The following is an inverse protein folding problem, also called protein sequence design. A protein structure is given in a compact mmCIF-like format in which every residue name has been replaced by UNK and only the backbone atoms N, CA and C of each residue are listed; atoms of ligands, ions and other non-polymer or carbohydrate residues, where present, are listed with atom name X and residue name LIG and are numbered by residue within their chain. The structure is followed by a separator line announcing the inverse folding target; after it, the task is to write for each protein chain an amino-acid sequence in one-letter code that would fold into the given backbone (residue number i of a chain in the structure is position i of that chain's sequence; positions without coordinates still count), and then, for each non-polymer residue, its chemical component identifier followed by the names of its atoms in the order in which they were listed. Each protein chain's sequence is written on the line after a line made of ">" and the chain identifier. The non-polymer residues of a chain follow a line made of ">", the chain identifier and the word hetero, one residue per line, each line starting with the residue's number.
data_IF_487416177550
#
_entry.id   IF_487416177550
#
_cell.length_a   1.000
_cell.length_b   1.000
_cell.length_c   1.000
_cell.angle_alpha   90.00
_cell.angle_beta   90.00
_cell.angle_gamma   90.00
#
_symmetry.space_group_name_H-M   'P 1'
#
loop_
_entity.id
_entity.type
_entity.pdbx_description
1 polymer ?
#
# COMPACT_ATOMS: atom_id res chain seq x y z
N UNK A 1 -0.35 -37.43 33.56
CA UNK A 1 0.23 -38.03 32.17
C UNK A 1 1.04 -39.30 32.44
N UNK A 2 0.72 -40.10 31.39
CA UNK A 2 1.20 -41.79 31.71
C UNK A 2 2.96 -41.25 31.77
N UNK A 3 3.39 -40.84 30.69
CA UNK A 3 4.56 -40.35 30.01
C UNK A 3 5.32 -38.83 31.07
N UNK A 4 6.32 -39.00 31.55
CA UNK A 4 7.19 -38.01 32.43
C UNK A 4 7.64 -36.87 31.31
N UNK A 5 8.11 -37.11 30.34
CA UNK A 5 8.92 -36.88 29.01
C UNK A 5 8.21 -35.94 28.68
N UNK A 6 9.52 -34.80 28.17
CA UNK A 6 9.17 -33.37 27.08
C UNK A 6 8.44 -33.82 25.78
N UNK A 7 8.75 -35.20 24.88
CA UNK A 7 8.39 -36.04 23.45
C UNK A 7 7.45 -37.31 24.25
N UNK A 8 6.31 -37.54 24.18
CA UNK A 8 5.30 -38.27 24.49
C UNK A 8 5.85 -39.26 23.02
N UNK A 9 5.81 -38.80 22.39
CA UNK A 9 5.80 -39.70 20.99
C UNK A 9 6.99 -40.32 20.88
N UNK A 10 8.84 -39.80 21.55
CA UNK A 10 9.60 -40.18 21.30
C UNK A 10 9.73 -41.43 22.60
N UNK A 11 9.26 -41.25 23.71
CA UNK A 11 8.83 -42.30 25.09
C UNK A 11 8.25 -43.13 24.56
N UNK A 12 7.06 -43.27 23.38
CA UNK A 12 6.03 -44.27 22.76
C UNK A 12 6.95 -44.84 21.76
N UNK A 13 7.77 -44.63 21.23
CA UNK A 13 8.58 -45.30 20.02
C UNK A 13 9.74 -45.79 20.92
N UNK A 14 10.37 -45.11 21.82
CA UNK A 14 10.93 -46.12 22.69
C UNK A 14 10.52 -47.73 23.46
N UNK A 15 9.77 -47.29 24.16
CA UNK A 15 8.90 -48.02 24.86
C UNK A 15 8.31 -49.53 23.49
N UNK A 16 7.94 -49.32 22.23
CA UNK A 16 7.87 -50.19 21.27
C UNK A 16 8.91 -50.72 20.98
N UNK A 17 10.16 -49.91 20.32
CA UNK A 17 11.22 -50.36 20.39
C UNK A 17 12.03 -51.89 20.75
N UNK A 18 11.98 -51.59 22.24
CA UNK A 18 12.49 -52.54 23.58
C UNK A 18 11.17 -53.83 23.65
N UNK A 19 10.12 -53.19 23.42
CA UNK A 19 9.32 -54.30 22.93
C UNK A 19 9.44 -55.36 21.90
N UNK A 20 9.80 -54.90 20.49
CA UNK A 20 10.14 -55.53 19.50
C UNK A 20 11.62 -56.14 20.13
N UNK A 21 12.47 -55.85 20.09
CA UNK A 21 13.51 -56.56 20.68
C UNK A 21 13.92 -57.43 21.49
N UNK A 22 12.61 -57.68 22.86
CA UNK A 22 12.47 -58.63 23.85
C UNK A 22 11.78 -59.93 23.34
N UNK A 23 10.85 -59.43 21.86
CA UNK A 23 10.35 -60.83 21.35
C UNK A 23 9.29 -61.11 22.11
N UNK A 24 8.41 -62.34 21.57
CA UNK A 24 7.29 -62.89 22.17
C UNK A 24 7.01 -63.12 23.52
N UNK A 25 8.24 -63.41 24.08
CA UNK A 25 8.18 -63.42 25.71
C UNK A 25 8.07 -62.38 26.68
N UNK A 26 8.08 -61.66 26.41
CA UNK A 26 7.99 -59.91 26.72
C UNK A 26 7.09 -60.37 28.10
N UNK A 27 7.88 -59.96 29.38
CA UNK A 27 6.86 -59.78 30.73
C UNK A 27 6.34 -58.34 30.60
N UNK A 28 5.29 -58.33 29.63
CA UNK A 28 4.85 -57.01 29.86
C UNK A 28 4.65 -56.09 30.99
N UNK A 29 4.73 -56.37 32.58
CA UNK A 29 4.24 -55.90 33.34
C UNK A 29 5.74 -55.45 33.96
N UNK A 30 6.73 -56.16 33.47
CA UNK A 30 8.06 -55.60 33.73
C UNK A 30 8.51 -54.51 32.88
N UNK A 31 8.01 -54.62 31.87
CA UNK A 31 8.12 -53.41 30.86
C UNK A 31 7.47 -52.25 30.94
N UNK A 32 6.49 -52.38 31.43
CA UNK A 32 5.95 -51.06 31.59
C UNK A 32 5.85 -50.59 33.04
N UNK A 33 6.67 -50.99 33.77
CA UNK A 33 7.54 -50.67 34.88
C UNK A 33 9.03 -49.47 34.76
N UNK A 34 9.78 -50.03 34.03
CA UNK A 34 10.59 -49.29 33.14
C UNK A 34 10.43 -48.34 32.54
N UNK A 35 9.03 -48.36 31.86
CA UNK A 35 8.92 -47.68 31.53
C UNK A 35 7.55 -46.11 31.75
N UNK A 36 7.99 -46.41 33.67
CA UNK A 36 6.95 -45.98 34.69
C UNK A 36 5.25 -45.26 33.54
N UNK A 37 4.48 -46.94 33.36
CA UNK A 37 3.90 -46.47 32.68
C UNK A 37 2.61 -47.77 33.25
N UNK A 38 1.39 -47.56 33.39
CA UNK A 38 0.09 -48.28 33.48
C UNK A 38 0.60 -49.93 32.62
N UNK A 39 -0.19 -50.97 32.93
CA UNK A 39 -0.29 -52.05 32.26
C UNK A 39 -1.45 -51.53 30.64
N UNK A 40 -2.05 -51.01 30.73
CA UNK A 40 -3.52 -50.93 30.01
C UNK A 40 -2.94 -49.52 28.93
N UNK A 41 -2.27 -48.71 29.27
CA UNK A 41 -1.20 -47.71 28.76
C UNK A 41 -0.59 -48.62 27.95
N UNK A 42 0.59 -49.28 28.11
CA UNK A 42 1.63 -50.43 27.74
C UNK A 42 0.21 -51.42 26.26
N UNK A 43 -0.10 -51.75 26.69
CA UNK A 43 -1.44 -52.65 25.69
C UNK A 43 -2.37 -51.78 24.69
N UNK A 44 -2.43 -50.58 24.92
CA UNK A 44 -3.04 -49.29 24.33
C UNK A 44 -2.12 -49.09 23.62
N UNK A 45 -1.22 -48.63 23.59
CA UNK A 45 0.14 -48.38 23.06
C UNK A 45 0.65 -49.01 21.64
N UNK A 46 0.33 -50.42 22.29
CA UNK A 46 0.95 -51.49 21.59
C UNK A 46 0.05 -52.23 20.47
N UNK A 47 -1.04 -52.26 20.89
CA UNK A 47 -2.00 -52.41 20.01
C UNK A 47 -2.46 -51.09 18.41
N UNK A 48 -1.76 -50.02 19.14
CA UNK A 48 -2.22 -48.85 18.25
C UNK A 48 -0.75 -49.20 17.21
N UNK A 49 0.45 -49.40 17.76
CA UNK A 49 1.24 -49.84 16.86
C UNK A 49 1.38 -50.92 15.90
N UNK A 50 0.37 -52.07 16.10
CA UNK A 50 0.03 -53.42 15.62
C UNK A 50 -0.53 -52.89 14.94
N UNK A 51 -1.98 -52.36 14.81
CA UNK A 51 -2.86 -51.68 13.85
C UNK A 51 -2.06 -50.48 12.59
N UNK A 52 -1.15 -49.64 13.03
CA UNK A 52 -0.95 -48.79 12.03
C UNK A 52 0.81 -48.53 11.90
N UNK A 53 1.67 -48.91 12.63
CA UNK A 53 2.78 -49.18 12.91
C UNK A 53 3.57 -47.66 13.82
N UNK A 54 4.49 -47.31 13.30
CA UNK A 54 5.01 -46.25 13.73
C UNK A 54 4.69 -44.47 13.67
N UNK A 55 3.74 -44.43 12.72
CA UNK A 55 2.40 -43.05 12.79
C UNK A 55 1.53 -43.21 13.49
N UNK A 56 1.22 -44.32 13.47
CA UNK A 56 0.07 -44.47 14.16
C UNK A 56 0.26 -44.05 16.16
N UNK A 57 1.60 -43.86 16.69
CA UNK A 57 2.01 -43.76 17.94
C UNK A 57 2.13 -42.42 18.24
N UNK A 58 1.41 -41.64 17.71
CA UNK A 58 1.34 -39.74 17.56
C UNK A 58 -0.17 -39.87 18.19
N UNK A 59 -0.16 -38.74 18.42
CA UNK A 59 -1.11 -38.34 19.81
C UNK A 59 -2.05 -37.86 18.77
N UNK A 60 -3.71 -38.78 18.46
CA UNK A 60 -4.38 -37.61 17.84
C UNK A 60 -5.17 -36.82 18.56
N UNK A 61 -5.23 -35.40 17.74
CA UNK A 61 -5.85 -34.65 18.46
C UNK A 61 -6.89 -34.63 18.73
N UNK A 62 -7.63 -34.75 20.01
CA UNK A 62 -9.37 -34.83 21.01
C UNK A 62 -9.82 -33.72 20.47
N UNK A 63 -10.11 -34.04 18.95
CA UNK A 63 -11.46 -33.00 18.35
C UNK A 63 -12.87 -33.46 19.27
N UNK A 64 -13.32 -32.80 20.08
CA UNK A 64 -14.83 -32.57 21.01
C UNK A 64 -15.87 -32.91 19.98
N UNK A 65 -16.87 -33.32 19.86
CA UNK A 65 -17.77 -33.10 19.32
C UNK A 65 -18.17 -31.61 18.91
N UNK A 66 -18.50 -30.91 20.18
CA UNK A 66 -18.51 -29.42 19.57
C UNK A 66 -17.95 -29.32 18.77
N UNK A 67 -16.70 -28.97 18.48
CA UNK A 67 -15.72 -28.86 17.72
C UNK A 67 -15.91 -29.57 16.21
N UNK A 68 -16.40 -30.48 16.02
CA UNK A 68 -16.71 -31.71 14.93
C UNK A 68 -18.39 -30.36 14.28
N UNK A 69 -19.42 -30.42 15.17
CA UNK A 69 -20.64 -29.31 14.50
C UNK A 69 -19.89 -28.79 14.19
N UNK A 70 -19.06 -27.10 15.01
CA UNK A 70 -19.09 -26.58 14.69
C UNK A 70 -18.36 -26.42 13.39
N UNK A 71 -17.55 -27.43 12.89
CA UNK A 71 -16.55 -27.43 11.59
C UNK A 71 -17.42 -28.17 10.49
N UNK A 72 -18.65 -28.51 10.79
CA UNK A 72 -19.76 -29.40 9.61
C UNK A 72 -20.33 -28.24 9.23
N UNK A 73 -20.74 -27.40 10.16
CA UNK A 73 -21.72 -25.75 10.14
C UNK A 73 -20.83 -24.64 9.47
N UNK A 74 -19.34 -24.36 9.42
CA UNK A 74 -19.07 -23.63 9.21
C UNK A 74 -18.08 -23.71 8.29
N UNK A 75 -17.31 -24.32 8.27
CA UNK A 75 -15.88 -25.34 7.35
C UNK A 75 -16.76 -25.06 5.91
N UNK A 76 -17.69 -25.25 5.25
CA UNK A 76 -18.52 -25.14 3.89
C UNK A 76 -18.59 -24.05 3.30
N UNK A 77 -19.03 -22.99 4.63
CA UNK A 77 -19.50 -21.18 4.39
C UNK A 77 -18.20 -20.83 4.07
N UNK A 78 -17.34 -20.97 4.79
CA UNK A 78 -15.86 -20.39 5.09
C UNK A 78 -15.27 -20.67 3.13
N UNK A 79 -15.38 -22.02 2.62
CA UNK A 79 -14.95 -21.86 1.65
C UNK A 79 -15.48 -21.64 0.46
N UNK A 80 -16.77 -21.45 0.71
CA UNK A 80 -17.71 -20.78 0.10
C UNK A 80 -17.19 -18.99 -0.04
N UNK A 81 -17.30 -18.50 1.25
CA UNK A 81 -16.53 -17.35 1.44
C UNK A 81 -15.07 -17.48 0.84
N UNK A 82 -14.75 -17.91 0.44
CA UNK A 82 -13.20 -17.78 0.38
C UNK A 82 -12.87 -18.05 -1.28
N UNK A 83 -13.88 -19.15 -2.11
CA UNK A 83 -13.97 -18.87 -3.38
C UNK A 83 -14.66 -17.85 -3.73
N UNK A 84 -15.59 -16.82 -3.21
CA UNK A 84 -15.57 -15.89 -3.75
C UNK A 84 -14.70 -14.82 -3.50
N UNK A 85 -13.88 -14.81 -2.61
CA UNK A 85 -12.57 -14.14 -1.91
C UNK A 85 -11.41 -14.36 -1.83
N UNK A 86 -10.95 -15.11 -3.01
CA UNK A 86 -9.81 -15.87 -2.87
C UNK A 86 -8.66 -15.07 -2.21
N UNK A 87 -8.49 -13.86 -2.12
CA UNK A 87 -7.01 -13.32 -1.62
C UNK A 87 -7.51 -12.31 0.15
N UNK A 88 -8.90 -12.78 -0.01
CA UNK A 88 -9.50 -12.56 1.77
C UNK A 88 -8.16 -13.33 2.63
N UNK A 89 -7.48 -13.00 3.65
CA UNK A 89 -7.38 -13.81 4.72
C UNK A 89 -8.77 -14.69 5.63
N UNK A 90 -8.06 -14.96 7.08
CA UNK A 90 -8.98 -15.29 8.44
C UNK A 90 -9.77 -13.84 8.42
N UNK A 91 -9.66 -13.06 9.01
CA UNK A 91 -10.15 -11.82 9.43
C UNK A 91 -11.15 -11.19 8.57
N UNK A 92 -10.61 -11.20 7.13
CA UNK A 92 -11.89 -10.38 6.32
C UNK A 92 -12.87 -11.72 5.84
N UNK A 93 -12.56 -12.68 5.59
CA UNK A 93 -13.47 -13.98 5.90
C UNK A 93 -14.97 -14.07 6.84
N UNK A 94 -14.19 -13.84 8.12
CA UNK A 94 -14.83 -13.72 9.40
C UNK A 94 -15.90 -12.17 8.97
N UNK A 95 -14.86 -11.16 8.59
CA UNK A 95 -15.85 -9.92 8.16
C UNK A 95 -17.28 -10.34 7.10
N UNK A 96 -16.35 -10.85 5.83
CA UNK A 96 -17.79 -11.38 5.03
C UNK A 96 -18.54 -12.12 5.65
N UNK A 97 -18.88 -13.41 6.66
CA UNK A 97 -19.38 -14.08 7.23
C UNK A 97 -20.08 -13.66 8.17
N UNK A 98 -19.95 -12.14 8.82
CA UNK A 98 -20.96 -11.31 9.62
C UNK A 98 -21.79 -10.62 8.63
N UNK A 99 -20.95 -10.32 7.76
CA UNK A 99 -22.42 -9.58 6.74
C UNK A 99 -23.54 -10.73 6.27
N UNK A 100 -23.07 -12.31 5.59
CA UNK A 100 -23.75 -13.37 5.20
C UNK A 100 -24.64 -13.72 6.43
N UNK A 101 -24.36 -13.88 7.37
CA UNK A 101 -24.83 -14.65 9.04
C UNK A 101 -24.85 -13.26 10.01
N UNK A 102 -25.93 -11.66 10.67
CA UNK A 102 -25.40 -10.72 10.93
C UNK A 102 -25.73 -11.59 12.38
N UNK A 103 -26.79 -12.81 12.59
CA UNK A 103 -27.28 -13.02 13.92
C UNK A 103 -26.44 -14.72 14.37
N UNK A 104 -25.73 -15.09 14.00
CA UNK A 104 -25.04 -16.25 13.86
C UNK A 104 -23.51 -15.95 14.77
N UNK A 105 -23.42 -16.43 15.56
CA UNK A 105 -22.02 -16.70 16.47
C UNK A 105 -21.14 -17.51 15.58
N UNK A 106 -20.13 -16.87 14.91
CA UNK A 106 -18.71 -17.06 14.24
C UNK A 106 -17.87 -17.75 14.88
N UNK A 107 -17.07 -18.69 14.21
CA UNK A 107 -15.91 -19.33 14.97
C UNK A 107 -15.30 -17.66 14.86
N UNK A 108 -14.19 -17.97 16.15
CA UNK A 108 -13.02 -17.57 16.10
C UNK A 108 -11.44 -17.27 15.04
N UNK A 109 -11.15 -15.98 15.36
CA UNK A 109 -9.68 -16.38 14.32
C UNK A 109 -9.05 -17.17 14.00
N UNK A 110 -8.14 -17.84 15.05
CA UNK A 110 -7.68 -18.96 15.15
C UNK A 110 -7.85 -20.08 14.14
N UNK A 111 -9.38 -20.74 14.61
CA UNK A 111 -10.09 -21.44 14.38
C UNK A 111 -10.30 -21.66 12.35
N UNK A 112 -10.99 -20.73 12.25
CA UNK A 112 -10.59 -20.05 10.83
C UNK A 112 -9.49 -20.53 10.19
N UNK A 113 -8.21 -20.01 10.61
CA UNK A 113 -7.17 -19.50 10.68
C UNK A 113 -6.45 -21.35 10.08
N UNK A 114 -6.85 -22.28 11.14
CA UNK A 114 -6.32 -23.39 10.93
C UNK A 114 -7.20 -24.33 10.17
N UNK A 115 -8.39 -23.94 9.90
CA UNK A 115 -9.40 -24.70 8.81
C UNK A 115 -8.63 -24.31 7.42
N UNK A 116 -8.38 -23.25 7.33
CA UNK A 116 -8.46 -22.95 6.13
C UNK A 116 -6.67 -23.55 5.70
N UNK A 117 -5.81 -23.33 6.50
CA UNK A 117 -4.50 -24.07 6.96
C UNK A 117 -4.57 -25.88 6.24
N UNK A 118 -5.53 -26.40 7.22
CA UNK A 118 -5.90 -27.60 6.81
C UNK A 118 -6.31 -28.22 5.28
N UNK A 119 -7.15 -27.18 5.16
CA UNK A 119 -7.55 -27.40 3.36
C UNK A 119 -6.59 -27.16 2.48
N UNK A 120 -5.86 -26.73 2.55
CA UNK A 120 -4.32 -25.95 1.70
C UNK A 120 -5.30 -24.60 1.07
N UNK A 121 -6.40 -23.80 1.63
CA UNK A 121 -6.28 -22.95 1.16
C UNK A 121 -5.68 -21.65 1.80
N UNK A 122 -5.21 -21.78 2.90
CA UNK A 122 -4.46 -20.47 3.39
C UNK A 122 -3.25 -20.53 2.34
N UNK A 123 -2.94 -18.87 2.13
CA UNK A 123 -1.79 -18.53 1.80
C UNK A 123 -0.83 -18.34 2.29
N UNK A 124 0.18 -18.92 2.75
CA UNK A 124 1.77 -18.49 3.55
C UNK A 124 1.51 -17.32 3.35
N UNK A 125 1.87 -16.28 3.28
CA UNK A 125 2.56 -15.09 3.64
C UNK A 125 3.94 -15.66 4.17
N UNK A 126 4.51 -14.90 3.18
CA UNK A 126 5.92 -14.92 3.83
C UNK A 126 6.11 -13.88 4.80
N UNK A 127 6.64 -14.18 5.95
CA UNK A 127 7.27 -13.06 6.94
C UNK A 127 7.86 -12.06 6.12
N UNK A 128 7.13 -11.09 6.02
CA UNK A 128 8.02 -9.75 5.57
C UNK A 128 8.44 -8.96 6.86
N UNK A 129 10.20 -9.17 6.80
CA UNK A 129 10.64 -8.03 7.96
C UNK A 129 9.99 -6.90 8.42
N UNK A 130 9.70 -6.77 9.80
CA UNK A 130 8.55 -6.01 10.70
C UNK A 130 9.04 -4.34 9.58
N UNK A 131 8.00 -3.62 8.99
CA UNK A 131 8.70 -2.84 8.14
C UNK A 131 9.27 -1.66 9.55
N UNK A 132 10.23 -1.27 9.64
CA UNK A 132 11.11 -0.22 10.02
C UNK A 132 9.78 1.06 10.38
N UNK A 133 10.39 1.88 11.86
CA UNK A 133 9.75 3.16 12.03
C UNK A 133 9.47 3.86 10.98
N UNK A 134 8.11 4.34 10.80
CA UNK A 134 7.71 5.03 9.03
C UNK A 134 8.16 6.44 9.98
N UNK A 135 9.38 6.86 9.69
CA UNK A 135 9.69 8.09 9.86
C UNK A 135 9.11 9.69 9.89
N UNK A 136 8.45 9.72 10.35
CA UNK A 136 7.34 11.18 9.96
C UNK A 136 8.10 12.25 9.84
N UNK A 137 8.29 12.65 8.39
CA UNK A 137 8.97 13.85 7.68
C UNK A 137 8.42 15.20 8.39
N UNK A 138 9.27 16.28 8.89
CA UNK A 138 8.82 17.32 9.44
C UNK A 138 8.25 17.96 8.12
N UNK A 139 7.15 18.67 8.57
CA UNK A 139 5.97 19.62 7.73
C UNK A 139 5.15 18.87 6.55
N UNK A 140 5.44 17.29 6.44
CA UNK A 140 3.93 16.71 5.53
C UNK A 140 3.08 16.50 6.17
N UNK A 141 2.07 16.71 5.38
CA UNK A 141 0.52 16.91 5.89
C UNK A 141 0.29 15.18 6.22
N UNK A 142 -0.48 15.03 7.37
CA UNK A 142 -1.47 13.51 7.72
C UNK A 142 -2.24 13.53 6.97
N UNK A 143 -2.88 13.26 6.11
CA UNK A 143 -4.18 12.47 6.09
C UNK A 143 -4.69 11.95 6.66
N UNK A 144 -5.58 12.70 8.23
CA UNK A 144 -6.27 12.61 8.88
C UNK A 144 -7.77 12.41 8.08
N UNK A 145 -8.12 13.10 7.26
CA UNK A 145 -9.53 13.43 6.76
C UNK A 145 -9.76 13.46 5.38
N UNK A 146 -10.53 12.92 4.85
CA UNK A 146 -11.19 12.78 3.38
C UNK A 146 -10.09 14.04 2.29
N UNK A 147 -9.64 13.60 1.56
CA UNK A 147 -9.02 14.55 1.17
C UNK A 147 -7.99 15.41 1.25
N UNK A 148 -7.41 15.32 2.92
CA UNK A 148 -6.16 15.85 2.82
C UNK A 148 -5.27 15.82 2.13
N UNK A 149 -5.00 14.32 1.88
CA UNK A 149 -3.39 13.95 0.94
C UNK A 149 -4.33 12.73 -0.17
N UNK A 150 -4.26 13.17 -1.20
CA UNK A 150 -3.93 12.13 -2.55
C UNK A 150 -2.61 11.80 -2.50
N UNK A 151 -2.56 10.43 -2.46
CA UNK A 151 -1.24 9.44 -3.21
C UNK A 151 -1.52 9.53 -4.59
N UNK A 152 -0.47 9.98 -5.22
CA UNK A 152 -0.33 9.18 -6.97
C UNK A 152 1.35 8.57 -6.97
N UNK A 153 0.56 7.79 -7.97
CA UNK A 153 1.91 6.85 -8.45
C UNK A 153 1.63 5.88 -10.00
N UNK A 154 3.45 5.72 -10.36
CA UNK A 154 2.96 4.88 -11.79
C UNK A 154 3.29 3.56 -11.00
N UNK A 155 2.12 2.52 -10.86
CA UNK A 155 2.49 1.30 -10.65
C UNK A 155 3.08 0.31 -12.48
N UNK A 156 4.38 0.40 -11.98
CA UNK A 156 5.20 -0.19 -13.25
C UNK A 156 4.77 -1.02 -14.43
N UNK A 157 5.55 -0.88 -15.46
CA UNK A 157 5.25 -1.11 -16.89
C UNK A 157 4.31 -2.93 -17.47
N UNK A 158 3.68 -2.95 -17.69
CA UNK A 158 3.67 -4.05 -17.94
C UNK A 158 3.04 -4.59 -19.77
N UNK A 159 2.90 -5.78 -20.52
CA UNK A 159 2.18 -5.53 -21.74
C UNK A 159 0.67 -6.01 -21.82
N UNK A 160 0.02 -5.75 -22.35
CA UNK A 160 -0.97 -6.91 -23.08
C UNK A 160 -1.12 -8.23 -23.49
N UNK A 161 -2.08 -8.91 -24.26
CA UNK A 161 -2.23 -9.86 -24.59
C UNK A 161 -1.30 -9.58 -26.65
N UNK A 162 -1.69 -7.92 -27.00
CA UNK A 162 -1.33 -8.12 -28.07
C UNK A 162 -0.31 -7.15 -28.18
N UNK A 163 0.84 -7.52 -26.91
CA UNK A 163 1.95 -6.74 -27.12
C UNK A 163 2.13 -5.05 -26.53
N UNK A 164 0.75 -4.59 -26.09
CA UNK A 164 0.85 -3.09 -25.91
C UNK A 164 0.96 -2.73 -24.40
N UNK A 165 1.90 -1.67 -24.52
CA UNK A 165 2.48 -1.32 -22.88
C UNK A 165 1.33 -0.33 -21.93
N UNK A 166 1.06 -0.79 -20.56
CA UNK A 166 0.68 -0.52 -20.05
C UNK A 166 1.34 0.46 -19.34
N UNK A 167 1.02 1.46 -18.62
CA UNK A 167 1.67 2.16 -17.57
C UNK A 167 0.18 2.81 -16.45
N UNK A 168 0.00 1.89 -15.54
CA UNK A 168 -1.18 1.98 -14.61
C UNK A 168 -0.96 3.20 -13.64
N UNK A 169 -1.34 4.76 -14.08
CA UNK A 169 -1.77 4.96 -13.09
C UNK A 169 -2.84 5.37 -11.69
N UNK A 170 -2.14 5.44 -10.45
CA UNK A 170 -3.20 5.01 -9.54
C UNK A 170 -2.68 6.35 -8.95
N UNK A 171 -4.61 6.27 -8.08
CA UNK A 171 -4.31 7.52 -7.05
C UNK A 171 -5.14 7.39 -6.39
N UNK A 172 -4.89 7.81 -4.76
CA UNK A 172 -5.56 7.16 -3.82
C UNK A 172 -5.72 8.06 -2.71
N UNK A 173 -6.93 8.30 -1.95
CA UNK A 173 -7.12 8.83 -0.64
C UNK A 173 -6.21 8.66 0.19
N UNK A 174 -5.64 8.81 1.35
CA UNK A 174 -4.74 8.72 2.13
C UNK A 174 -5.49 8.03 3.28
N UNK A 175 -6.35 8.91 3.84
CA UNK A 175 -7.17 9.22 4.94
C UNK A 175 -8.31 7.21 4.83
N UNK A 176 -9.14 7.28 3.78
CA UNK A 176 -10.25 6.73 3.75
C UNK A 176 -9.49 5.41 3.04
N UNK A 177 -8.14 5.52 2.41
CA UNK A 177 -8.32 4.52 1.33
C UNK A 177 -8.49 4.13 0.23
N UNK A 178 -10.01 5.43 -0.39
CA UNK A 178 -10.21 5.36 -1.94
C UNK A 178 -9.37 5.18 -2.34
N UNK A 179 -9.94 4.07 -3.39
CA UNK A 179 -8.88 4.86 -4.77
C UNK A 179 -10.12 5.42 -5.60
N UNK A 180 -9.04 6.22 -6.51
CA UNK A 180 -9.73 7.54 -7.19
C UNK A 180 -9.76 7.30 -8.42
N UNK A 181 -8.48 6.44 -8.49
CA UNK A 181 -8.15 6.51 -10.06
C UNK A 181 -7.31 4.81 -10.27
N UNK A 182 -7.29 3.94 -11.33
CA UNK A 182 -6.74 3.23 -11.93
C UNK A 182 -6.54 3.27 -13.28
N UNK A 183 -6.31 4.39 -14.23
CA UNK A 183 -6.09 4.81 -15.42
C UNK A 183 -4.84 4.24 -16.09
N UNK A 184 -4.88 3.37 -16.96
CA UNK A 184 -4.34 3.20 -18.03
C UNK A 184 -3.61 4.13 -18.86
N UNK A 185 -1.82 4.28 -18.98
CA UNK A 185 -1.92 4.80 -19.93
C UNK A 185 -0.94 4.66 -21.12
N UNK A 186 -1.05 5.11 -22.20
CA UNK A 186 -0.13 4.59 -23.56
C UNK A 186 1.48 5.22 -22.90
N UNK A 187 1.55 6.23 -22.50
CA UNK A 187 3.36 6.53 -21.64
C UNK A 187 2.80 7.47 -20.98
N UNK A 188 3.60 7.59 -19.44
CA UNK A 188 3.56 8.63 -18.34
C UNK A 188 4.05 9.79 -18.66
N UNK A 189 2.90 10.70 -19.60
CA UNK A 189 4.24 11.88 -20.21
C UNK A 189 2.74 13.14 -19.51
N UNK A 190 3.29 14.20 -18.71
CA UNK A 190 2.93 15.17 -17.87
C UNK A 190 1.29 15.45 -18.55
N UNK A 191 1.11 15.93 -19.51
CA UNK A 191 -0.23 16.00 -20.65
C UNK A 191 -1.27 15.49 -20.46
N UNK A 192 -0.55 13.56 -20.65
CA UNK A 192 -1.81 12.47 -20.12
C UNK A 192 -2.51 12.57 -18.58
N UNK A 193 -1.26 12.16 -18.01
CA UNK A 193 -1.23 12.47 -16.48
C UNK A 193 -2.29 13.83 -15.86
N UNK A 194 -1.78 15.07 -16.38
CA UNK A 194 -2.88 15.96 -16.24
C UNK A 194 -4.03 16.01 -16.67
N UNK A 195 -4.33 15.48 -17.63
CA UNK A 195 -5.80 15.26 -18.09
C UNK A 195 -6.52 14.68 -17.53
N UNK A 196 -5.78 13.31 -16.41
CA UNK A 196 -6.41 12.48 -15.27
C UNK A 196 -6.89 13.16 -14.48
N UNK A 197 -5.71 13.67 -14.31
CA UNK A 197 -6.00 14.43 -12.72
C UNK A 197 -6.83 15.71 -12.87
N UNK A 198 -6.73 16.16 -13.93
CA UNK A 198 -8.52 17.40 -13.99
C UNK A 198 -9.67 16.95 -13.98
N UNK A 199 -9.87 15.51 -14.43
CA UNK A 199 -10.92 14.54 -14.54
C UNK A 199 -11.23 14.72 -13.15
N UNK A 200 -10.00 14.13 -12.21
CA UNK A 200 -10.31 13.46 -10.94
C UNK A 200 -10.86 14.47 -10.18
N UNK A 201 -10.16 16.05 -9.89
CA UNK A 201 -10.36 17.22 -9.68
C UNK A 201 -11.86 17.40 -10.17
N UNK A 202 -12.46 17.76 -11.03
CA UNK A 202 -13.43 17.99 -11.45
C UNK A 202 -14.76 16.96 -10.63
N UNK A 203 -14.60 16.25 -10.46
CA UNK A 203 -15.60 14.96 -9.93
C UNK A 203 -15.46 14.86 -8.35
N UNK A 204 -14.06 14.94 -8.16
CA UNK A 204 -13.89 14.70 -6.33
C UNK A 204 -13.66 15.84 -5.73
N UNK A 205 -13.52 16.78 -6.38
CA UNK A 205 -12.90 18.26 -6.18
C UNK A 205 -11.09 18.36 -5.71
N UNK A 206 -10.94 19.30 -5.08
CA UNK A 206 -9.17 19.32 -5.07
C UNK A 206 -9.05 18.73 -3.57
N UNK A 207 -7.73 17.89 -3.44
CA UNK A 207 -7.34 17.46 -2.13
C UNK A 207 -6.79 18.83 -2.00
N UNK A 208 -6.32 18.70 -0.43
CA UNK A 208 -5.73 20.23 0.50
C UNK A 208 -3.77 19.51 0.04
N UNK A 209 -3.35 17.99 -0.53
CA UNK A 209 -1.82 17.64 -0.87
C UNK A 209 -2.02 17.14 -2.13
N UNK A 210 -0.80 16.67 -2.86
CA UNK A 210 -0.82 15.99 -3.73
C UNK A 210 0.85 15.21 -3.19
N UNK A 211 0.86 13.84 -2.83
CA UNK A 211 1.63 13.05 -2.94
C UNK A 211 2.38 12.31 -3.62
N UNK A 212 3.78 12.27 -3.83
CA UNK A 212 3.83 11.59 -5.54
C UNK A 212 5.66 11.05 -5.03
N UNK A 213 6.13 10.35 -5.88
CA UNK A 213 7.46 9.84 -6.24
C UNK A 213 8.43 11.43 -6.42
N UNK A 214 9.67 11.02 -6.57
CA UNK A 214 10.80 11.93 -7.07
C UNK A 214 10.92 11.86 -8.41
N UNK A 215 10.28 11.04 -9.51
CA UNK A 215 10.72 9.86 -10.54
C UNK A 215 9.96 10.66 -11.83
N UNK A 216 10.40 11.33 -12.73
CA UNK A 216 9.36 11.05 -14.07
C UNK A 216 8.53 10.35 -14.00
N UNK A 217 7.29 10.99 -14.43
CA UNK A 217 6.94 12.56 -14.82
C UNK A 217 6.61 13.31 -13.71
N UNK A 218 6.50 12.83 -12.66
CA UNK A 218 5.83 13.93 -11.02
C UNK A 218 7.15 15.04 -10.87
N UNK A 219 8.71 14.52 -11.28
CA UNK A 219 9.60 15.57 -10.90
C UNK A 219 10.31 16.03 -12.08
N UNK A 220 10.91 17.04 -12.44
CA UNK A 220 11.75 17.90 -13.35
C UNK A 220 12.76 18.43 -12.85
N UNK A 221 13.79 18.31 -13.81
CA UNK A 221 14.80 19.25 -13.33
C UNK A 221 14.72 20.95 -13.53
N UNK A 222 14.91 21.14 -12.27
CA UNK A 222 15.24 23.01 -12.39
C UNK A 222 14.41 23.40 -11.08
N UNK A 223 14.28 24.21 -10.50
CA UNK A 223 13.72 25.03 -9.64
C UNK A 223 12.70 24.03 -8.84
N UNK A 224 12.79 24.07 -7.45
CA UNK A 224 12.10 23.10 -6.98
C UNK A 224 11.62 21.61 -7.32
N UNK A 225 12.12 21.22 -8.42
CA UNK A 225 11.86 20.11 -9.46
C UNK A 225 10.72 19.81 -9.88
N UNK A 226 9.94 20.89 -9.82
CA UNK A 226 8.69 21.34 -10.52
C UNK A 226 8.47 21.20 -12.45
N UNK A 227 7.79 20.27 -12.47
CA UNK A 227 7.00 20.24 -13.97
C UNK A 227 5.86 21.42 -14.09
N UNK A 228 5.87 21.70 -15.30
CA UNK A 228 4.25 22.56 -15.33
C UNK A 228 2.86 22.30 -15.30
N UNK A 229 3.05 20.75 -14.82
CA UNK A 229 1.88 20.30 -13.97
C UNK A 229 1.94 20.70 -12.65
N UNK A 230 2.82 20.27 -12.25
CA UNK A 230 2.95 20.66 -10.80
C UNK A 230 2.77 22.42 -10.93
N UNK A 231 2.80 22.87 -11.21
CA UNK A 231 2.62 24.70 -11.47
C UNK A 231 1.46 25.14 -11.32
N UNK A 232 0.72 24.17 -12.26
CA UNK A 232 -0.50 24.13 -12.30
C UNK A 232 -1.47 23.96 -11.21
N UNK A 233 -0.86 22.47 -10.77
CA UNK A 233 -1.65 22.27 -9.22
C UNK A 233 -1.45 23.12 -8.07
N UNK A 234 -0.59 23.91 -8.20
CA UNK A 234 0.19 24.77 -7.07
C UNK A 234 -1.02 26.04 -7.18
N UNK A 235 -1.44 26.34 -8.48
CA UNK A 235 -2.30 27.60 -8.56
C UNK A 235 -3.72 26.93 -7.68
N UNK A 236 -3.67 25.74 -8.26
CA UNK A 236 -5.04 25.28 -7.56
C UNK A 236 -4.77 25.08 -6.08
N UNK A 237 -4.14 25.81 -5.48
CA UNK A 237 -3.94 25.88 -4.34
C UNK A 237 -3.44 24.34 -3.28
N UNK A 238 -2.81 23.31 -4.21
CA UNK A 238 -2.67 21.91 -3.69
C UNK A 238 -1.04 22.47 -3.28
N UNK A 239 -0.61 21.78 -2.19
CA UNK A 239 0.51 21.60 -2.12
C UNK A 239 0.94 20.37 -2.32
N UNK A 240 2.22 20.11 -2.74
CA UNK A 240 3.10 19.47 -3.36
C UNK A 240 4.12 18.63 -2.69
N UNK A 241 3.93 17.34 -1.71
CA UNK A 241 4.75 16.39 -1.17
C UNK A 241 5.35 15.77 -1.86
N UNK A 242 6.83 15.47 -1.93
CA UNK A 242 7.21 14.38 -3.00
C UNK A 242 8.20 13.65 -1.57
N UNK A 243 8.56 12.28 -2.47
CA UNK A 243 8.70 11.36 -1.50
C UNK A 243 10.34 11.28 -1.22
N UNK A 244 10.78 11.15 -0.27
CA UNK A 244 12.66 10.92 -0.54
C UNK A 244 13.40 9.86 -1.49
N UNK A 245 14.03 9.97 -2.17
CA UNK A 245 14.49 9.13 -3.36
C UNK A 245 14.69 7.87 -2.75
N UNK A 246 14.83 6.96 -3.65
CA UNK A 246 15.05 5.86 -3.50
C UNK A 246 13.99 4.96 -1.54
N UNK A 247 13.01 5.96 -1.06
CA UNK A 247 12.51 5.74 -0.02
C UNK A 247 11.01 4.83 -0.37
N UNK A 248 10.67 4.15 -0.69
CA UNK A 248 9.08 3.68 -0.75
C UNK A 248 8.29 3.59 0.46
N UNK A 249 8.95 2.94 1.69
CA UNK A 249 8.43 3.05 2.77
C UNK A 249 7.42 4.36 3.09
N UNK A 250 7.98 5.61 2.17
CA UNK A 250 6.92 6.68 2.08
C UNK A 250 5.85 6.97 2.02
N UNK A 251 5.22 5.76 1.65
CA UNK A 251 3.91 5.55 1.04
C UNK A 251 3.65 3.72 1.16
N UNK A 252 3.82 3.25 2.59
CA UNK A 252 3.27 1.82 2.10
C UNK A 252 2.01 1.40 2.22
N UNK A 253 1.21 2.53 2.48
CA UNK A 253 -0.32 2.16 1.76
C UNK A 253 -0.44 2.36 0.45
N UNK A 254 -0.55 2.79 -0.35
CA UNK A 254 -0.09 2.79 -1.59
C UNK A 254 0.35 1.29 -2.13
N UNK A 255 2.00 1.02 -1.52
CA UNK A 255 2.69 -0.10 -2.21
C UNK A 255 2.23 -1.43 -1.88
N UNK A 256 0.96 -1.91 -0.98
CA UNK A 256 0.36 -2.57 -0.37
C UNK A 256 -0.87 -2.69 -1.61
N UNK A 257 -1.38 -1.28 -1.55
CA UNK A 257 -2.41 -1.39 -2.84
C UNK A 257 -1.98 -2.11 -4.50
N UNK A 258 -0.50 -1.50 -4.72
CA UNK A 258 -0.06 -1.92 -5.48
C UNK A 258 0.20 -3.23 -5.71
N UNK A 259 0.87 -3.92 -4.64
CA UNK A 259 0.29 -5.75 -4.68
C UNK A 259 -0.60 -5.96 -4.94
N UNK A 260 -2.06 -5.48 -4.21
CA UNK A 260 -3.18 -6.20 -4.65
C UNK A 260 -3.68 -6.05 -5.98
N UNK A 261 -3.22 -4.85 -6.49
CA UNK A 261 -3.41 -4.47 -7.72
C UNK A 261 -2.75 -5.47 -8.73
N UNK A 262 -1.71 -5.75 -8.45
CA UNK A 262 -0.68 -6.60 -9.64
C UNK A 262 -1.45 -8.23 -9.48
N UNK A 263 -1.89 -8.65 -8.29
CA UNK A 263 -2.36 -9.66 -8.25
C UNK A 263 -3.12 -9.93 -9.09
N UNK A 264 -4.51 -9.26 -8.80
CA UNK A 264 -5.64 -9.37 -9.13
C UNK A 264 -6.00 -8.73 -10.02
N UNK A 265 -5.56 -7.62 -11.23
CA UNK A 265 -5.52 -7.37 -12.17
C UNK A 265 -4.40 -6.69 -13.11
N UNK A 266 -3.75 -7.40 -12.78
CA UNK A 266 -2.06 -7.16 -13.77
C UNK A 266 -2.14 -8.60 -14.45
N UNK A 267 -2.49 -10.05 -13.69
CA UNK A 267 -1.82 -11.42 -14.31
C UNK A 267 -3.14 -12.25 -13.88
N UNK A 268 -3.74 -12.97 -14.76
CA UNK A 268 -2.67 -12.60 -16.18
C UNK A 268 -3.17 -11.24 -16.67
N UNK A 269 -2.14 -10.37 -17.51
CA UNK A 269 -2.70 -9.34 -18.37
C UNK A 269 -3.88 -9.26 -19.41
N UNK A 270 -5.03 -8.00 -19.36
CA UNK A 270 -6.22 -8.68 -20.75
C UNK A 270 -5.71 -8.41 -22.27
N UNK A 271 -6.53 -9.45 -22.87
CA UNK A 271 -6.08 -9.41 -24.60
C UNK A 271 -5.70 -7.83 -25.08
N UNK A 272 -6.19 -6.77 -24.35
CA UNK A 272 -5.62 -5.19 -25.18
C UNK A 272 -6.09 -4.22 -24.09
N UNK A 273 -5.12 -2.89 -24.10
CA UNK A 273 -5.08 -1.87 -23.31
C UNK A 273 -6.98 -1.87 -23.46
N UNK A 274 -8.08 -1.82 -23.82
CA UNK A 274 -9.30 -1.39 -23.52
C UNK A 274 -9.74 -1.96 -22.22
N UNK A 275 -9.95 -3.68 -22.81
CA UNK A 275 -10.46 -4.89 -21.73
C UNK A 275 -9.50 -4.85 -20.46
N UNK A 276 -8.39 -4.27 -20.39
CA UNK A 276 -7.39 -4.25 -19.09
C UNK A 276 -8.22 -2.85 -18.95
N UNK A 277 -8.09 -1.76 -19.09
CA UNK A 277 -8.83 -0.80 -18.62
C UNK A 277 -10.07 -0.84 -17.45
N UNK A 278 -10.86 -2.13 -18.59
CA UNK A 278 -12.27 -2.68 -18.05
C UNK A 278 -12.50 -2.99 -17.00
N UNK A 279 -11.11 -4.20 -16.86
CA UNK A 279 -10.63 -4.89 -15.63
C UNK A 279 -10.21 -3.97 -14.58
N UNK A 280 -9.30 -2.70 -14.88
CA UNK A 280 -8.96 -1.49 -13.62
C UNK A 280 -10.27 -1.30 -13.09
N UNK A 281 -11.07 -1.05 -13.79
CA UNK A 281 -12.55 0.08 -13.23
C UNK A 281 -12.85 -1.34 -12.78
N UNK A 282 -13.60 -2.56 -13.01
CA UNK A 282 -13.75 -3.45 -12.16
C UNK A 282 -13.14 -3.62 -10.38
N UNK A 283 -11.90 -3.50 -10.96
CA UNK A 283 -11.20 -3.76 -9.70
C UNK A 283 -11.05 -2.65 -8.56
N UNK A 284 -11.22 -1.63 -9.37
CA UNK A 284 -11.70 -0.19 -8.48
C UNK A 284 -12.73 -0.38 -7.57
N UNK A 285 -14.01 -0.56 -8.27
CA UNK A 285 -15.09 -0.27 -7.86
C UNK A 285 -14.78 -1.56 -6.34
N UNK A 286 -14.71 -3.04 -6.91
CA UNK A 286 -14.55 -4.01 -6.02
C UNK A 286 -13.67 -3.64 -4.53
N UNK A 287 -12.37 -3.38 -4.99
CA UNK A 287 -11.63 -2.70 -3.61
C UNK A 287 -12.47 -2.08 -2.54
N UNK A 288 -12.80 -0.50 -3.35
CA UNK A 288 -13.95 0.26 -2.90
C UNK A 288 -14.74 -0.19 -1.89
N UNK A 289 -15.67 -1.23 -2.81
CA UNK A 289 -17.09 -1.22 -1.79
C UNK A 289 -17.24 -2.37 -1.17
N UNK A 290 -16.17 -3.31 -1.70
CA UNK A 290 -16.12 -4.67 -0.83
C UNK A 290 -15.10 -4.95 -0.09
N UNK A 291 -13.97 -4.81 -0.27
CA UNK A 291 -12.87 -4.88 0.39
C UNK A 291 -12.88 -4.17 1.79
N UNK A 292 -12.65 -4.60 2.69
CA UNK A 292 -12.63 -4.45 4.24
C UNK A 292 -11.01 -4.17 4.33
N UNK A 293 -10.94 -2.63 5.38
CA UNK A 293 -9.59 -2.32 5.59
C UNK A 293 -9.59 -2.23 7.37
N UNK A 294 -8.44 -3.52 7.73
CA UNK A 294 -7.69 -3.27 9.06
C UNK A 294 -7.76 -2.31 9.72
N UNK A 295 -7.19 -1.29 9.05
CA UNK A 295 -6.56 0.01 9.71
C UNK A 295 -7.95 0.74 9.51
N UNK A 296 -8.92 0.82 9.11
CA UNK A 296 -9.92 1.15 9.28
C UNK A 296 -11.34 0.30 9.92
N UNK A 297 -10.83 -0.15 11.11
CA UNK A 297 -11.44 -1.11 11.63
C UNK A 297 -12.60 -1.97 10.98
N UNK A 298 -12.01 -2.87 9.79
CA UNK A 298 -12.68 -3.58 9.45
C UNK A 298 -14.14 -2.77 8.13
N UNK A 299 -13.43 -1.40 7.90
CA UNK A 299 -14.92 -0.60 6.97
C UNK A 299 -14.13 -0.24 5.63
N UNK A 300 -15.03 -0.42 4.39
CA UNK A 300 -14.93 -0.57 3.43
C UNK A 300 -14.68 1.26 3.03
N UNK A 301 -13.69 1.32 1.82
CA UNK A 301 -13.50 2.74 1.80
C UNK A 301 -14.16 3.60 1.12
N UNK A 302 -15.22 3.15 0.90
CA UNK A 302 -16.32 3.92 0.29
C UNK A 302 -17.74 4.20 1.04
N UNK A 303 -17.07 3.60 2.04
CA UNK A 303 -18.73 3.94 3.18
C UNK A 303 -18.04 5.06 4.23
N UNK A 304 -16.12 5.56 3.87
CA UNK A 304 -15.43 6.78 4.78
C UNK A 304 -16.04 7.75 3.52
N UNK A 305 -15.36 7.63 2.53
CA UNK A 305 -14.67 8.57 1.16
C UNK A 305 -16.38 9.16 0.76
N UNK A 306 -16.05 10.86 1.68
CA UNK A 306 -16.69 11.60 0.79
C UNK A 306 -15.74 13.00 -0.11
N UNK A 307 -16.69 13.76 -1.18
CA UNK A 307 -15.84 14.42 -1.99
C UNK A 307 -15.86 15.34 -1.61
N UNK A 308 -14.39 16.00 -2.08
CA UNK A 308 -13.50 17.89 -1.34
C UNK A 308 -14.72 18.87 -1.96
N UNK A 309 -15.38 19.37 -0.67
CA UNK A 309 -15.95 20.62 -0.86
C UNK A 309 -14.85 21.64 -1.95
N UNK A 310 -14.02 22.02 -1.85
CA UNK A 310 -13.20 22.30 -2.73
C UNK A 310 -12.98 22.08 -4.28
N UNK A 311 -13.75 23.24 -4.82
CA UNK A 311 -13.94 22.58 -6.47
C UNK A 311 -12.78 22.92 -6.75
N UNK A 312 -12.60 22.42 -8.29
CA UNK A 312 -11.79 22.89 -9.66
C UNK A 312 -12.22 24.55 -9.54
N UNK A 313 -11.38 25.61 -9.72
CA UNK A 313 -11.95 26.85 -10.19
C UNK A 313 -12.12 27.12 -11.86
N UNK A 314 -12.98 27.61 -12.53
CA UNK A 314 -13.05 27.90 -13.37
C UNK A 314 -11.79 28.65 -14.04
N UNK A 315 -11.64 29.77 -13.15
CA UNK A 315 -10.28 31.10 -13.58
C UNK A 315 -9.42 30.97 -12.68
N UNK A 316 -7.62 30.95 -13.23
CA UNK A 316 -6.86 30.79 -11.88
C UNK A 316 -6.52 32.06 -11.35
N UNK A 317 -6.79 32.47 -10.23
CA UNK A 317 -6.24 33.82 -9.70
C UNK A 317 -4.98 34.03 -10.20
N UNK A 318 -4.45 34.99 -10.32
CA UNK A 318 -3.02 35.01 -10.49
C UNK A 318 -2.63 35.47 -9.15
N UNK A 319 -1.31 35.00 -8.99
CA UNK A 319 -0.82 35.48 -7.35
C UNK A 319 -0.46 36.96 -7.39
N UNK A 320 -0.59 37.56 -6.45
CA UNK A 320 -0.49 39.06 -5.39
C UNK A 320 1.44 38.98 -5.23
N UNK A 321 1.78 39.65 -5.50
CA UNK A 321 3.01 39.61 -5.13
C UNK A 321 3.34 41.62 -4.09
N UNK A 322 3.76 41.15 -3.39
CA UNK A 322 4.18 42.71 -2.16
C UNK A 322 4.39 43.71 -2.68
N UNK A 323 4.10 44.80 -2.31
CA UNK A 323 4.91 46.32 -3.14
C UNK A 323 6.39 46.28 -3.21
N UNK A 324 6.91 46.97 -3.86
CA UNK A 324 8.79 46.92 -4.13
C UNK A 324 9.28 45.22 -4.75
N UNK A 325 8.40 44.59 -4.80
CA UNK A 325 9.14 43.08 -5.95
C UNK A 325 8.98 43.57 -7.05
N UNK A 326 9.65 43.25 -7.75
CA UNK A 326 9.71 43.66 -9.39
C UNK A 326 9.33 42.23 -10.17
N UNK A 327 7.93 42.45 -10.71
CA UNK A 327 7.27 41.23 -11.68
C UNK A 327 7.86 41.00 -13.10
N UNK A 328 8.24 39.78 -13.26
CA UNK A 328 8.48 39.96 -14.52
C UNK A 328 7.63 38.50 -15.21
N UNK A 329 7.82 38.08 -16.65
CA UNK A 329 7.73 36.89 -16.81
C UNK A 329 8.62 36.21 -17.85
N UNK A 330 9.44 34.94 -18.32
CA UNK A 330 9.97 34.60 -18.43
C UNK A 330 9.76 34.38 -20.22
N UNK A 331 11.04 34.49 -20.78
CA UNK A 331 11.07 34.67 -22.13
C UNK A 331 10.47 32.66 -22.73
N UNK A 332 10.07 32.74 -23.93
CA UNK A 332 9.77 31.55 -24.84
C UNK A 332 11.06 30.03 -24.37
N UNK A 333 12.42 30.46 -23.99
CA UNK A 333 13.43 29.73 -23.58
C UNK A 333 13.58 29.59 -21.89
N UNK A 334 12.62 29.76 -21.62
CA UNK A 334 12.40 30.04 -19.84
C UNK A 334 13.46 30.91 -19.14
N UNK A 335 13.96 31.80 -19.73
CA UNK A 335 15.28 32.54 -19.19
C UNK A 335 14.48 34.11 -18.50
N UNK A 336 14.89 35.04 -18.01
CA UNK A 336 14.82 36.68 -17.68
C UNK A 336 16.41 37.73 -17.53
N UNK A 337 15.79 38.47 -18.47
CA UNK A 337 17.03 39.57 -18.41
C UNK A 337 17.12 40.48 -17.64
N UNK A 338 18.20 39.90 -16.76
CA UNK A 338 19.08 40.90 -15.40
C UNK A 338 19.95 41.95 -15.63
N UNK A 339 20.37 43.07 -15.03
CA UNK A 339 21.62 43.28 -15.83
C UNK A 339 22.09 43.15 -17.05
N UNK A 340 21.39 43.43 -18.11
CA UNK A 340 22.03 42.98 -19.38
C UNK A 340 22.10 41.60 -20.08
N UNK A 341 21.97 40.53 -18.42
CA UNK A 341 22.30 38.76 -18.65
C UNK A 341 21.39 38.37 -18.65
N UNK A 342 20.66 37.23 -19.96
CA UNK A 342 19.83 36.01 -19.72
C UNK A 342 20.33 35.46 -18.87
N UNK A 343 19.33 35.16 -18.07
CA UNK A 343 19.45 34.36 -17.21
C UNK A 343 18.65 32.74 -17.17
N UNK A 344 19.01 31.76 -17.12
CA UNK A 344 17.85 30.91 -17.47
C UNK A 344 17.45 30.31 -15.83
N UNK A 345 16.32 30.28 -15.61
CA UNK A 345 15.28 30.41 -14.38
C UNK A 345 14.75 28.64 -14.81
N UNK A 346 14.22 28.23 -16.28
CA UNK A 346 13.82 26.60 -15.92
C UNK A 346 12.41 27.02 -17.00
N UNK A 347 12.28 25.19 -18.03
CA UNK A 347 11.35 25.15 -19.02
C UNK A 347 10.03 25.28 -18.51
N UNK A 348 9.96 24.81 -17.24
CA UNK A 348 8.39 25.07 -16.23
C UNK A 348 8.07 25.99 -15.87
N UNK A 349 8.41 27.12 -15.99
CA UNK A 349 8.01 28.32 -15.90
C UNK A 349 7.83 29.18 -16.62
N UNK A 350 8.07 28.92 -18.07
CA UNK A 350 8.05 29.64 -19.44
C UNK A 350 6.68 29.91 -19.07
N UNK A 351 5.92 31.53 -19.27
CA UNK A 351 5.01 32.57 -19.32
C UNK A 351 4.25 32.60 -18.10
N UNK A 352 4.91 31.99 -17.20
CA UNK A 352 4.89 31.92 -15.50
C UNK A 352 5.02 33.87 -14.98
N UNK A 353 4.01 34.35 -14.01
CA UNK A 353 4.24 35.49 -14.05
C UNK A 353 5.13 35.38 -12.50
N UNK A 354 6.60 35.71 -12.62
CA UNK A 354 7.07 35.78 -11.26
C UNK A 354 7.62 37.12 -10.73
N UNK A 355 8.53 36.99 -9.03
CA UNK A 355 8.90 38.06 -8.79
C UNK A 355 10.06 37.79 -8.19
N UNK A 356 10.97 38.94 -8.35
CA UNK A 356 12.34 39.37 -7.40
C UNK A 356 12.39 39.85 -6.56
N UNK A 357 12.41 39.47 -5.78
CA UNK A 357 13.11 40.39 -4.13
C UNK A 357 14.40 40.38 -3.91
N UNK A 358 14.86 42.07 -4.29
CA UNK A 358 16.29 42.60 -3.72
C UNK A 358 16.26 42.00 -2.38
N UNK A 359 17.36 41.21 -1.67
CA UNK A 359 18.31 40.93 -0.52
C UNK A 359 19.44 42.29 -0.28
N UNK A 360 20.23 41.89 -1.32
CA UNK A 360 21.09 43.07 -1.27
C UNK A 360 20.94 43.54 -2.85
N UNK A 361 21.63 44.61 -2.85
CA UNK A 361 22.33 45.33 -4.37
C UNK A 361 22.14 44.50 -5.68
N UNK A 362 23.12 42.83 -5.21
CA UNK A 362 23.64 42.13 -5.82
C UNK A 362 23.31 41.14 -5.56
N UNK A 363 22.51 40.85 -5.40
CA UNK A 363 21.51 39.51 -4.69
C UNK A 363 19.79 39.59 -4.72
N UNK A 364 19.57 38.67 -5.76
CA UNK A 364 18.06 38.75 -5.50
C UNK A 364 17.28 37.27 -5.46
N UNK A 365 16.23 37.26 -4.73
CA UNK A 365 15.44 36.10 -4.28
C UNK A 365 14.19 35.83 -5.40
N UNK A 366 14.33 34.89 -6.10
CA UNK A 366 13.27 34.44 -6.87
C UNK A 366 12.16 33.35 -6.72
N UNK A 367 10.78 34.48 -6.95
CA UNK A 367 9.78 33.72 -6.41
C UNK A 367 8.73 33.38 -7.52
N UNK A 368 7.88 32.20 -7.37
CA UNK A 368 6.76 32.06 -8.39
C UNK A 368 5.48 31.71 -6.84
N UNK A 369 4.65 32.86 -6.86
CA UNK A 369 3.32 33.36 -5.61
C UNK A 369 4.21 33.26 -4.93
N UNK A 370 4.32 32.37 -3.97
CA UNK A 370 4.93 32.30 -2.35
C UNK A 370 6.19 31.71 -1.92
N UNK A 371 6.32 30.93 -3.45
CA UNK A 371 7.53 29.82 -3.56
C UNK A 371 8.83 30.48 -3.98
N UNK A 372 9.82 30.18 -3.15
CA UNK A 372 11.12 31.03 -2.98
C UNK A 372 11.28 29.57 -4.43
N UNK A 373 12.12 29.87 -5.36
CA UNK A 373 12.32 29.23 -6.66
C UNK A 373 14.21 29.01 -6.67
N UNK A 374 14.61 30.39 -6.11
CA UNK A 374 16.08 30.47 -5.90
C UNK A 374 16.90 31.69 -5.91
N UNK A 375 17.97 31.39 -5.52
CA UNK A 375 18.67 32.88 -5.38
C UNK A 375 19.59 33.23 -7.15
N UNK A 376 19.47 34.58 -7.47
CA UNK A 376 20.76 35.29 -8.59
C UNK A 376 21.31 36.28 -8.01
N UNK A 377 22.57 36.01 -8.26
CA UNK A 377 23.84 37.17 -7.56
C UNK A 377 24.47 37.17 -9.00
N UNK A 378 24.71 38.97 -9.03
CA UNK A 378 25.09 39.49 -10.51
C UNK A 378 26.26 39.05 -10.66
N UNK A 379 27.34 38.77 -9.89
CA UNK A 379 28.97 38.56 -10.38
C UNK A 379 28.59 36.76 -10.72
N UNK A 380 27.81 36.21 -10.51
CA UNK A 380 27.62 34.82 -11.01
C UNK A 380 26.91 34.71 -12.25
N UNK A 381 28.14 34.52 -13.62
CA UNK A 381 27.48 34.84 -14.77
C UNK A 381 26.87 33.47 -15.46
N UNK A 382 25.39 33.23 -15.08
CA UNK A 382 24.67 32.28 -15.43
C UNK A 382 24.01 31.06 -15.04
N UNK A 383 24.40 31.35 -13.27
CA UNK A 383 24.37 30.35 -12.30
C UNK A 383 22.97 30.99 -11.71
N UNK A 384 21.65 30.17 -12.27
CA UNK A 384 20.66 30.56 -10.86
C UNK A 384 20.51 29.39 -10.16
N UNK A 385 20.55 29.83 -8.60
CA UNK A 385 21.09 29.10 -7.42
C UNK A 385 19.70 28.30 -7.08
N UNK A 386 19.34 27.22 -7.79
CA UNK A 386 18.43 26.75 -7.50
C UNK A 386 17.55 26.25 -5.77
N UNK A 387 16.67 26.17 -5.06
CA UNK A 387 16.46 25.63 -3.76
C UNK A 387 15.55 24.48 -4.14
N UNK A 388 16.69 23.27 -3.52
CA UNK A 388 16.37 22.21 -3.82
C UNK A 388 14.69 21.37 -3.23
N UNK A 389 14.25 20.81 -3.65
CA UNK A 389 12.93 20.02 -3.02
C UNK A 389 12.84 19.94 -1.83
N UNK A 390 14.33 19.70 -0.83
CA UNK A 390 14.27 18.96 0.65
C UNK A 390 14.63 19.86 1.21
N UNK A 391 14.36 21.25 0.46
CA UNK A 391 14.65 22.77 2.27
C UNK A 391 13.49 22.71 2.53
N UNK A 392 13.46 23.05 3.84
CA UNK A 392 12.12 23.04 4.59
C UNK A 392 11.53 25.06 3.83
N UNK A 393 10.38 24.67 4.57
CA UNK A 393 9.84 25.80 4.05
C UNK A 393 10.30 26.64 4.95
N UNK A 394 10.49 27.47 5.41
CA UNK A 394 11.24 28.86 5.99
C UNK A 394 9.91 29.50 5.70
N UNK A 395 8.67 29.58 6.66
CA UNK A 395 7.73 30.65 6.80
C UNK A 395 8.35 31.80 7.52
N UNK A 396 8.71 33.13 6.41
CA UNK A 396 9.00 34.04 6.66
C UNK A 396 8.20 34.61 7.85
N UNK A 397 8.01 34.55 8.97
CA UNK A 397 7.48 35.63 9.60
C UNK A 397 7.86 37.05 9.79
N UNK A 398 8.01 38.13 9.38
CA UNK A 398 8.14 39.04 9.27
C UNK A 398 6.78 40.11 8.93
#
# INVERSE_FOLDING_TARGET
>A
MPWKTHDETEARQGFIAERLALGAAVNMTALCRRHHISRECGYKWWRRFMAGGGPALRAKPRVTARAQALAQLWLPRLLQAKRRQRHFGPKKLRWLLRQDYPRCRLPGLRTLARWLEHTGTARRQRCRSTPGPVLRLPGRLTGRCCNDVWTIDLKGRFRTGDGRWIYPLTVRDQASGFVLCVQHLPRPTDRLIGRVMLRLFRRYGLPRALRMDNGQPFGAIGPRGWSRMNILWLKFGIRLEHGRPGCPQDNPAHEQMHGILKEQATRPASVNPTAQQQRFDRWRRRYNQHRPHERLGMVVPAALYRSSPRRLPDTITPWHYPPGWQRFKTDPKGRWCWRGRARYLGRALVGEQLAARTITPDLLAIYLGPHLLGHLHADDPGTFRIVRRNTPFSSGRG
#
